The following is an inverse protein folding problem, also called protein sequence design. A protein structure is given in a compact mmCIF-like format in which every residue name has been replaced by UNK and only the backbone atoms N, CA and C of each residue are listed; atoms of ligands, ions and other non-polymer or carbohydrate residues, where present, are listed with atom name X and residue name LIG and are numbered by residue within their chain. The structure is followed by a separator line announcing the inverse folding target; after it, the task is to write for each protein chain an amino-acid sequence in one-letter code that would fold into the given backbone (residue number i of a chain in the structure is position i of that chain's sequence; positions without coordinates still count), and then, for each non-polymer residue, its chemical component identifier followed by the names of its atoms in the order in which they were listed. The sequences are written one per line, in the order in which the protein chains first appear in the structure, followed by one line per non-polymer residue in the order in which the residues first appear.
data_IF_568807360690
#
_entry.id   IF_568807360690
#
_cell.length_a   1.000
_cell.length_b   1.000
_cell.length_c   1.000
_cell.angle_alpha   90.00
_cell.angle_beta   90.00
_cell.angle_gamma   90.00
#
_symmetry.space_group_name_H-M   'P 1'
#
loop_
_entity.id
_entity.type
_entity.pdbx_description
1 polymer ?
#
# COMPACT_ATOMS: atom_id res chain seq x y z
N UNK A 1 -35.20 -22.13 13.41
CA UNK A 1 -36.02 -21.68 13.82
C UNK A 1 -36.98 -20.52 13.85
N UNK A 2 -37.32 -19.88 12.49
CA UNK A 2 -38.09 -18.63 12.21
C UNK A 2 -38.68 -19.04 10.83
N UNK A 3 -38.90 -20.20 10.63
CA UNK A 3 -39.94 -20.50 9.11
C UNK A 3 -41.18 -20.83 9.39
N UNK A 4 -42.06 -20.39 10.53
CA UNK A 4 -43.13 -21.32 10.45
C UNK A 4 -44.25 -19.93 10.51
N UNK A 5 -44.11 -18.83 10.76
CA UNK A 5 -45.49 -17.66 10.60
C UNK A 5 -45.11 -16.80 9.43
N UNK A 6 -45.39 -17.71 8.46
CA UNK A 6 -46.07 -16.78 7.44
C UNK A 6 -46.99 -17.28 6.69
N UNK A 7 -48.34 -16.85 5.93
CA UNK A 7 -49.49 -17.22 5.64
C UNK A 7 -48.78 -17.42 3.78
N UNK A 8 -50.50 -18.48 3.23
CA UNK A 8 -50.00 -18.85 1.94
C UNK A 8 -49.93 -17.06 0.73
N UNK A 9 -50.41 -16.39 1.35
CA UNK A 9 -50.52 -15.18 0.23
C UNK A 9 -48.89 -14.69 0.33
N UNK A 10 -48.10 -14.52 1.50
CA UNK A 10 -46.84 -13.97 1.33
C UNK A 10 -45.76 -14.44 0.89
N UNK A 11 -46.40 -15.87 0.71
CA UNK A 11 -45.11 -17.05 0.02
C UNK A 11 -45.30 -16.65 -1.43
N UNK A 12 -46.23 -16.56 -2.15
CA UNK A 12 -46.42 -16.12 -3.89
C UNK A 12 -45.74 -14.42 -3.91
N UNK A 13 -45.59 -13.65 -3.47
CA UNK A 13 -44.84 -12.35 -3.00
C UNK A 13 -43.65 -12.49 -3.13
N UNK A 14 -43.32 -12.97 -2.29
CA UNK A 14 -41.47 -13.70 -2.16
C UNK A 14 -40.67 -14.10 -3.00
N UNK A 15 -41.91 -15.06 -3.69
CA UNK A 15 -41.79 -15.55 -4.78
C UNK A 15 -41.38 -14.87 -6.44
N UNK A 16 -42.13 -14.05 -6.68
CA UNK A 16 -42.52 -13.07 -7.84
C UNK A 16 -41.24 -12.44 -7.62
N UNK A 17 -40.94 -11.94 -6.87
CA UNK A 17 -39.86 -10.81 -6.04
C UNK A 17 -38.52 -11.34 -6.73
N UNK A 18 -38.34 -12.78 -5.94
CA UNK A 18 -37.18 -13.50 -6.72
C UNK A 18 -36.91 -13.98 -7.86
N UNK A 19 -38.20 -14.05 -8.72
CA UNK A 19 -38.68 -14.09 -10.09
C UNK A 19 -37.81 -13.08 -11.15
N UNK A 20 -38.26 -11.67 -10.20
CA UNK A 20 -38.17 -10.21 -10.83
C UNK A 20 -36.34 -10.24 -10.95
N UNK A 21 -35.98 -11.01 -9.95
CA UNK A 21 -34.52 -10.34 -9.93
C UNK A 21 -33.38 -11.38 -10.84
N UNK A 22 -34.11 -12.70 -10.70
CA UNK A 22 -33.33 -13.38 -11.67
C UNK A 22 -33.25 -13.43 -12.88
N UNK A 23 -34.30 -12.35 -13.59
CA UNK A 23 -34.78 -12.27 -15.02
C UNK A 23 -33.73 -11.05 -15.64
N UNK A 24 -32.61 -10.06 -14.84
CA UNK A 24 -32.08 -8.61 -15.39
C UNK A 24 -30.82 -9.22 -15.30
N UNK A 25 -30.52 -10.64 -15.11
CA UNK A 25 -28.92 -10.99 -15.49
C UNK A 25 -28.45 -11.48 -16.46
N UNK A 26 -29.45 -11.48 -17.78
CA UNK A 26 -29.33 -11.65 -19.14
C UNK A 26 -29.89 -11.05 -20.43
N UNK A 27 -28.52 -10.58 -20.53
CA UNK A 27 -28.53 -9.66 -21.84
C UNK A 27 -27.07 -9.19 -22.22
N UNK A 28 -26.02 -9.53 -22.92
CA UNK A 28 -24.70 -9.19 -22.67
C UNK A 28 -24.82 -7.99 -24.43
N UNK A 29 -23.76 -6.60 -24.22
CA UNK A 29 -24.42 -5.75 -25.68
C UNK A 29 -23.40 -6.48 -26.56
N UNK A 30 -23.85 -6.83 -27.26
CA UNK A 30 -23.13 -6.59 -28.72
C UNK A 30 -22.37 -5.24 -29.41
N UNK A 31 -21.60 -4.84 -29.24
CA UNK A 31 -20.81 -3.66 -30.15
C UNK A 31 -20.48 -4.04 -31.29
N UNK A 32 -21.39 -3.75 -32.73
CA UNK A 32 -21.49 -3.99 -33.98
C UNK A 32 -20.89 -2.56 -34.62
N UNK A 33 -19.39 -3.27 -34.65
CA UNK A 33 -18.34 -2.06 -35.91
C UNK A 33 -19.13 -2.24 -37.27
N UNK A 34 -19.80 -1.10 -38.09
CA UNK A 34 -19.87 -1.01 -39.68
C UNK A 34 -19.58 0.01 -40.54
N UNK A 35 -18.75 -0.74 -41.69
CA UNK A 35 -18.45 0.13 -42.53
C UNK A 35 -19.65 0.26 -43.82
N UNK A 36 -19.51 1.24 -44.03
CA UNK A 36 -19.90 1.46 -45.69
C UNK A 36 -20.40 2.84 -45.82
N UNK A 37 -20.24 3.65 -46.34
CA UNK A 37 -19.89 4.47 -48.03
C UNK A 37 -21.49 4.90 -48.47
N UNK A 38 -21.37 6.01 -48.82
CA UNK A 38 -22.26 6.28 -50.06
C UNK A 38 -23.97 6.65 -49.99
N UNK A 39 -23.53 8.36 -50.48
CA UNK A 39 -24.14 8.91 -51.26
C UNK A 39 -25.38 9.84 -51.03
N UNK A 40 -25.76 11.25 -51.57
CA UNK A 40 -26.89 11.87 -51.75
C UNK A 40 -26.73 13.10 -51.40
N UNK A 41 -26.45 13.86 -51.96
CA UNK A 41 -26.66 15.62 -52.48
C UNK A 41 -28.19 15.32 -52.09
N UNK A 42 -29.17 16.70 -51.62
CA UNK A 42 -28.91 18.19 -52.66
C UNK A 42 -28.64 19.52 -52.23
N UNK A 43 -28.42 20.44 -52.13
CA UNK A 43 -28.66 21.98 -52.82
C UNK A 43 -28.87 22.69 -51.18
N UNK A 44 -28.35 23.66 -51.01
CA UNK A 44 -28.94 25.17 -50.80
C UNK A 44 -27.97 25.98 -50.32
N UNK A 45 -27.46 27.14 -50.58
CA UNK A 45 -27.74 28.65 -50.44
C UNK A 45 -26.66 29.81 -49.31
N UNK A 46 -26.19 30.40 -50.20
CA UNK A 46 -25.94 31.74 -50.14
C UNK A 46 -24.85 32.57 -49.18
N UNK A 47 -23.81 33.48 -49.93
CA UNK A 47 -22.85 34.35 -48.95
C UNK A 47 -21.86 34.00 -48.56
N UNK A 48 -20.53 34.72 -50.01
CA UNK A 48 -20.33 35.97 -49.99
C UNK A 48 -19.20 36.12 -48.78
N UNK A 49 -18.51 37.14 -49.04
CA UNK A 49 -17.28 37.32 -49.82
C UNK A 49 -15.46 36.80 -49.32
N UNK A 50 -14.59 37.03 -50.44
CA UNK A 50 -14.14 37.50 -50.88
C UNK A 50 -12.87 38.20 -49.69
N UNK A 51 -11.29 38.36 -49.80
CA UNK A 51 -10.09 38.06 -50.43
C UNK A 51 -9.00 38.05 -49.54
N UNK A 52 -8.01 37.71 -50.30
CA UNK A 52 -6.71 37.99 -50.38
C UNK A 52 -5.60 37.82 -50.02
N UNK A 53 -4.67 36.51 -51.29
CA UNK A 53 -4.11 37.08 -52.04
C UNK A 53 -2.73 37.12 -51.40
N UNK A 54 -1.35 36.59 -51.74
CA UNK A 54 -0.82 35.56 -52.72
C UNK A 54 0.21 35.19 -52.12
N UNK A 55 0.69 33.74 -53.19
CA UNK A 55 1.77 33.88 -54.71
C UNK A 55 3.16 34.20 -54.00
N UNK A 56 4.04 33.35 -54.67
CA UNK A 56 4.54 32.42 -55.20
C UNK A 56 6.45 31.91 -55.20
N UNK A 57 6.26 30.86 -54.99
CA UNK A 57 6.94 30.32 -56.51
C UNK A 57 8.00 30.05 -55.98
N UNK A 58 8.37 28.16 -56.47
CA UNK A 58 9.09 27.62 -57.20
C UNK A 58 10.10 27.47 -57.75
N UNK A 59 10.81 26.09 -57.90
CA UNK A 59 10.93 25.21 -59.09
C UNK A 59 11.84 24.94 -59.37
N UNK A 60 12.00 23.52 -59.73
CA UNK A 60 13.05 22.85 -60.62
C UNK A 60 14.64 22.69 -59.96
N UNK A 61 15.51 21.73 -60.59
CA UNK A 61 15.36 20.30 -61.61
C UNK A 61 16.58 19.63 -61.84
N UNK A 62 16.37 18.49 -61.20
CA UNK A 62 17.48 17.37 -62.24
C UNK A 62 19.15 18.04 -62.90
N UNK A 63 19.71 16.75 -62.73
CA UNK A 63 20.48 15.81 -63.74
C UNK A 63 21.73 15.29 -63.50
N UNK A 64 22.06 14.00 -63.54
CA UNK A 64 23.48 12.71 -63.43
C UNK A 64 24.75 13.57 -62.51
N UNK A 65 25.56 12.39 -62.92
CA UNK A 65 25.65 10.95 -62.92
C UNK A 65 26.76 10.58 -63.23
N UNK A 66 27.62 8.70 -63.08
CA UNK A 66 28.71 8.02 -63.26
C UNK A 66 29.52 8.14 -62.10
N UNK A 67 30.36 7.32 -61.71
CA UNK A 67 30.47 5.87 -62.55
C UNK A 67 32.12 5.47 -61.27
N UNK A 68 32.69 4.09 -61.35
CA UNK A 68 33.29 3.29 -61.03
C UNK A 68 34.04 2.51 -60.01
N UNK A 69 34.17 1.08 -60.25
CA UNK A 69 35.04 0.52 -59.59
C UNK A 69 36.38 -0.44 -60.11
N UNK A 70 36.90 -1.11 -60.34
CA UNK A 70 37.05 -2.42 -59.40
C UNK A 70 38.24 -2.93 -58.68
N UNK A 71 38.03 -4.54 -58.18
CA UNK A 71 39.29 -5.41 -58.30
C UNK A 71 39.81 -5.59 -56.71
N UNK A 72 40.06 -6.72 -55.86
CA UNK A 72 39.65 -8.04 -56.95
C UNK A 72 40.28 -9.68 -56.01
N UNK A 73 39.92 -10.54 -56.35
CA UNK A 73 40.50 -12.17 -56.07
C UNK A 73 40.72 -12.42 -54.79
N UNK A 74 41.16 -14.10 -54.34
CA UNK A 74 40.32 -14.85 -55.30
C UNK A 74 40.03 -16.30 -54.40
N UNK A 75 39.59 -17.53 -54.67
CA UNK A 75 39.72 -18.70 -54.55
C UNK A 75 40.86 -19.78 -54.86
N UNK A 76 40.93 -21.05 -54.36
CA UNK A 76 39.99 -21.59 -55.31
C UNK A 76 39.49 -23.45 -54.76
N UNK A 77 38.60 -23.85 -54.94
CA UNK A 77 38.16 -25.14 -55.43
C UNK A 77 38.44 -26.67 -54.51
N UNK A 78 37.47 -27.80 -54.45
CA UNK A 78 37.94 -28.59 -53.92
C UNK A 78 36.66 -29.59 -53.71
N UNK A 79 35.50 -30.30 -54.01
CA UNK A 79 34.78 -31.06 -54.05
C UNK A 79 35.33 -32.58 -53.47
N UNK A 80 34.19 -33.61 -53.42
CA UNK A 80 33.12 -33.75 -53.67
C UNK A 80 32.10 -34.48 -52.56
N UNK A 81 31.00 -34.90 -52.77
CA UNK A 81 29.82 -35.48 -52.21
C UNK A 81 29.83 -36.71 -51.35
N UNK A 82 29.19 -36.49 -50.38
CA UNK A 82 28.17 -38.20 -49.08
C UNK A 82 27.07 -37.73 -48.69
N UNK A 83 26.16 -37.95 -49.60
CA UNK A 83 24.49 -38.38 -48.43
C UNK A 83 24.64 -38.69 -47.34
N UNK A 84 23.91 -38.01 -46.32
CA UNK A 84 23.83 -38.99 -45.01
C UNK A 84 22.26 -38.14 -44.35
N UNK A 85 21.09 -38.71 -44.55
CA UNK A 85 20.23 -38.44 -43.93
C UNK A 85 20.20 -38.71 -42.23
N UNK A 86 20.06 -37.64 -41.65
CA UNK A 86 19.78 -37.21 -40.60
C UNK A 86 18.34 -37.68 -39.74
N UNK A 87 18.31 -38.71 -38.74
CA UNK A 87 17.32 -38.92 -38.50
C UNK A 87 16.46 -38.53 -37.55
N UNK A 88 15.36 -37.91 -38.02
CA UNK A 88 14.02 -37.67 -36.91
C UNK A 88 14.17 -38.23 -35.32
N UNK A 89 14.28 -37.60 -34.73
CA UNK A 89 14.39 -37.91 -32.96
C UNK A 89 12.59 -38.01 -32.72
N UNK A 90 12.39 -39.36 -32.82
CA UNK A 90 10.82 -39.83 -32.36
C UNK A 90 10.29 -39.01 -30.61
N UNK A 91 9.30 -38.14 -30.92
CA UNK A 91 8.52 -38.09 -30.03
C UNK A 91 7.92 -39.22 -29.31
N UNK A 92 8.24 -39.50 -27.75
CA UNK A 92 7.67 -40.49 -26.87
C UNK A 92 5.87 -40.13 -26.82
N UNK A 93 5.77 -41.19 -27.26
CA UNK A 93 4.16 -41.51 -27.12
C UNK A 93 3.60 -41.86 -25.62
N UNK A 94 2.21 -41.45 -25.13
CA UNK A 94 2.05 -41.97 -23.43
C UNK A 94 1.89 -43.42 -23.77
N UNK A 95 2.15 -44.19 -22.41
CA UNK A 95 2.16 -45.28 -22.06
C UNK A 95 0.87 -45.46 -21.49
N UNK A 96 0.31 -46.65 -21.58
CA UNK A 96 -1.18 -46.86 -20.93
C UNK A 96 -1.67 -47.35 -19.23
N UNK A 97 -2.57 -47.06 -19.22
CA UNK A 97 -2.80 -47.41 -18.14
C UNK A 97 -2.83 -49.11 -17.37
N UNK A 98 -2.39 -48.67 -16.19
CA UNK A 98 -2.76 -50.14 -15.60
C UNK A 98 -4.17 -50.17 -14.69
N UNK A 99 -5.17 -50.55 -14.82
CA UNK A 99 -6.41 -50.96 -14.32
C UNK A 99 -5.99 -51.34 -12.96
N UNK A 100 -6.65 -50.92 -12.14
CA UNK A 100 -7.15 -51.68 -10.96
C UNK A 100 -6.63 -52.32 -9.50
N UNK A 101 -6.10 -51.04 -8.78
CA UNK A 101 -5.97 -51.37 -7.15
C UNK A 101 -6.35 -50.42 -6.16
N UNK A 102 -7.31 -50.99 -5.16
CA UNK A 102 -7.93 -49.95 -4.30
C UNK A 102 -6.97 -49.13 -3.68
N UNK A 103 -8.23 -47.93 -3.16
CA UNK A 103 -7.28 -47.23 -2.20
C UNK A 103 -7.41 -47.78 -0.82
N UNK A 104 -6.28 -48.09 0.10
CA UNK A 104 -6.57 -47.77 1.18
C UNK A 104 -7.27 -47.16 1.75
N UNK A 105 -8.23 -46.85 2.81
CA UNK A 105 -8.76 -45.08 2.97
C UNK A 105 -7.62 -45.36 4.21
N UNK A 106 -7.25 -43.89 4.63
CA UNK A 106 -6.87 -43.73 6.40
C UNK A 106 -7.65 -44.12 7.20
N UNK A 107 -6.93 -44.85 8.19
CA UNK A 107 -7.54 -45.24 9.27
C UNK A 107 -7.88 -43.67 10.33
N UNK A 108 -8.71 -43.62 11.34
CA UNK A 108 -9.36 -42.10 11.43
C UNK A 108 -8.02 -42.45 12.50
N UNK A 109 -7.51 -41.60 13.11
CA UNK A 109 -6.80 -41.69 14.85
C UNK A 109 -7.24 -41.95 15.86
N UNK A 110 -7.98 -42.09 16.98
CA UNK A 110 -8.55 -41.78 17.50
C UNK A 110 -8.29 -40.49 18.52
N UNK A 111 -9.65 -40.42 18.84
CA UNK A 111 -9.93 -38.90 19.23
C UNK A 111 -9.60 -39.74 20.94
N UNK A 112 -8.54 -38.20 21.67
CA UNK A 112 -8.91 -38.74 22.95
C UNK A 112 -9.84 -38.02 23.55
N UNK A 113 -10.47 -39.34 24.37
CA UNK A 113 -11.32 -39.02 25.12
C UNK A 113 -11.10 -38.14 26.27
N UNK A 114 -11.61 -37.34 26.66
CA UNK A 114 -11.42 -35.98 27.19
C UNK A 114 -12.46 -36.29 28.99
N UNK A 115 -12.20 -36.82 29.86
CA UNK A 115 -13.14 -37.44 30.95
C UNK A 115 -13.02 -36.08 31.49
N UNK A 116 -14.31 -35.62 31.80
CA UNK A 116 -14.72 -34.49 32.50
C UNK A 116 -14.22 -34.31 34.12
N UNK A 117 -13.16 -33.86 34.57
CA UNK A 117 -12.61 -33.38 35.76
C UNK A 117 -13.93 -32.60 36.47
N UNK A 118 -14.14 -33.68 37.66
CA UNK A 118 -15.40 -32.32 38.55
C UNK A 118 -14.00 -31.42 39.69
N UNK A 119 -14.25 -30.30 39.57
CA UNK A 119 -13.78 -29.20 40.02
C UNK A 119 -12.30 -28.81 40.27
N UNK A 120 -12.08 -27.65 39.36
CA UNK A 120 -10.89 -26.51 39.81
C UNK A 120 -11.35 -26.01 41.55
N UNK A 121 -10.55 -25.89 42.44
CA UNK A 121 -10.50 -25.00 43.42
C UNK A 121 -10.13 -24.09 42.92
N UNK A 122 -11.28 -23.23 43.16
CA UNK A 122 -10.89 -21.58 42.64
C UNK A 122 -9.99 -20.97 44.06
N UNK A 123 -8.71 -20.70 43.67
CA UNK A 123 -7.96 -19.63 45.10
C UNK A 123 -8.57 -18.54 45.19
N UNK A 124 -8.54 -18.03 46.75
CA UNK A 124 -9.85 -16.73 46.64
C UNK A 124 -8.88 -15.30 46.41
N UNK A 125 -9.74 -14.51 45.73
CA UNK A 125 -8.86 -13.31 44.64
C UNK A 125 -8.16 -12.60 46.52
N UNK A 126 -7.00 -12.34 45.99
CA UNK A 126 -6.27 -10.99 47.04
C UNK A 126 -7.23 -9.52 47.12
N UNK A 127 -7.43 -9.47 48.18
CA UNK A 127 -8.34 -8.36 48.96
C UNK A 127 -7.16 -7.19 48.96
N UNK A 128 -7.48 -6.09 47.89
CA UNK A 128 -6.76 -5.17 47.97
C UNK A 128 -7.63 -4.09 48.90
N UNK A 129 -6.72 -3.42 49.46
CA UNK A 129 -7.07 -2.32 50.80
C UNK A 129 -7.06 -0.95 50.20
N UNK A 130 -8.33 -0.75 50.13
CA UNK A 130 -8.99 0.49 49.91
C UNK A 130 -8.73 1.72 51.50
N UNK A 131 -8.27 1.98 50.84
CA UNK A 131 -7.84 3.27 51.68
C UNK A 131 -8.30 5.00 50.85
N UNK A 132 -8.69 5.78 52.39
CA UNK A 132 -9.87 6.39 51.74
C UNK A 132 -9.11 8.09 51.04
N UNK A 133 -9.63 8.31 50.34
CA UNK A 133 -9.48 9.83 49.60
C UNK A 133 -9.91 10.54 50.59
N UNK A 134 -8.99 11.71 50.93
CA UNK A 134 -9.64 13.21 51.71
C UNK A 134 -10.06 13.76 50.57
N UNK A 135 -10.97 14.22 50.84
CA UNK A 135 -11.64 15.45 49.92
C UNK A 135 -11.02 16.70 50.07
N UNK A 136 -10.76 17.91 48.97
CA UNK A 136 -10.37 18.94 49.09
C UNK A 136 -9.99 19.78 47.80
N UNK A 137 -11.11 20.97 47.21
CA UNK A 137 -10.93 21.70 47.11
C UNK A 137 -10.24 22.04 45.45
N UNK A 138 -10.71 22.87 44.56
CA UNK A 138 -10.68 23.26 42.47
C UNK A 138 -10.80 24.38 43.28
N UNK A 139 -10.39 25.45 42.15
CA UNK A 139 -9.36 25.48 40.81
C UNK A 139 -8.34 26.12 40.76
N UNK A 140 -7.34 26.15 39.79
CA UNK A 140 -6.42 26.78 39.20
C UNK A 140 -5.67 25.95 37.84
N UNK A 141 -5.62 26.69 36.86
CA UNK A 141 -5.66 26.08 35.19
C UNK A 141 -4.52 24.87 35.55
N UNK A 142 -4.39 23.88 35.25
CA UNK A 142 -3.23 22.91 35.11
C UNK A 142 -3.42 22.18 33.80
N UNK A 143 -2.49 21.98 32.75
CA UNK A 143 -2.28 21.32 31.34
C UNK A 143 -2.53 19.99 32.17
N UNK A 144 -3.85 19.26 31.18
CA UNK A 144 -3.56 17.54 31.42
C UNK A 144 -2.84 16.96 30.80
N UNK A 145 -2.03 16.53 32.16
CA UNK A 145 -0.95 15.17 31.99
C UNK A 145 -1.43 14.16 31.20
N UNK A 146 -0.41 14.23 29.75
CA UNK A 146 -0.45 13.00 28.63
C UNK A 146 0.37 11.87 29.65
N UNK A 147 -0.02 10.75 30.02
CA UNK A 147 0.76 9.27 30.73
C UNK A 147 2.06 9.97 30.54
N UNK A 148 2.92 9.51 31.53
CA UNK A 148 4.42 9.76 31.93
C UNK A 148 5.01 9.06 30.65
N UNK A 149 5.63 9.86 30.09
CA UNK A 149 6.88 9.50 29.03
C UNK A 149 7.73 9.29 29.45
N UNK A 150 7.75 7.73 29.69
CA UNK A 150 9.23 6.62 29.92
C UNK A 150 10.27 6.96 28.84
N UNK A 151 11.10 8.01 28.65
CA UNK A 151 12.00 8.39 27.70
C UNK A 151 11.60 8.12 26.21
N UNK A 152 11.56 9.22 25.49
CA UNK A 152 11.06 9.29 23.91
C UNK A 152 12.10 7.73 23.46
N UNK A 153 11.68 8.20 21.95
CA UNK A 153 12.24 6.95 21.02
C UNK A 153 14.20 7.15 21.11
N UNK A 154 14.48 6.20 21.48
CA UNK A 154 15.72 5.75 21.79
C UNK A 154 16.96 5.36 20.55
N UNK A 155 17.77 6.30 20.52
CA UNK A 155 18.97 5.48 19.54
C UNK A 155 19.74 4.03 20.00
N UNK A 156 19.97 3.28 19.47
CA UNK A 156 20.64 1.80 20.17
C UNK A 156 21.70 1.17 19.17
N UNK A 157 22.55 2.58 17.99
CA UNK A 157 23.64 2.28 17.23
C UNK A 157 23.59 1.64 16.25
N UNK A 158 22.89 1.29 15.60
CA UNK A 158 22.54 -0.04 14.37
C UNK A 158 22.65 1.58 13.48
N UNK A 159 22.65 1.33 12.06
CA UNK A 159 22.24 1.82 10.72
C UNK A 159 21.30 2.47 10.34
N UNK A 160 20.93 3.49 9.97
CA UNK A 160 19.64 4.16 8.92
C UNK A 160 19.80 4.15 8.10
N UNK A 161 18.15 3.49 6.93
CA UNK A 161 18.40 4.39 5.77
C UNK A 161 18.67 5.64 5.09
N UNK A 162 19.53 5.80 4.53
CA UNK A 162 19.96 7.31 4.74
C UNK A 162 20.93 7.57 2.70
N UNK A 163 20.69 8.77 2.23
CA UNK A 163 21.22 9.30 1.54
C UNK A 163 19.85 8.96 0.45
N UNK A 164 20.55 8.44 -0.94
CA UNK A 164 19.36 8.01 -2.20
C UNK A 164 18.79 6.62 -1.86
N UNK A 165 17.46 6.31 -1.37
CA UNK A 165 16.74 5.46 -1.30
C UNK A 165 15.97 4.75 -2.38
N UNK A 166 16.70 3.34 -2.98
CA UNK A 166 15.22 3.30 -3.90
C UNK A 166 14.16 2.69 -3.32
N UNK A 167 13.00 3.18 -3.50
CA UNK A 167 12.06 1.78 -3.22
C UNK A 167 11.25 1.12 -4.42
N UNK A 168 11.49 -0.23 -4.49
CA UNK A 168 10.98 -1.52 -5.06
C UNK A 168 9.79 -1.76 -5.03
N UNK A 169 8.80 -1.37 -5.08
CA UNK A 169 7.20 -1.44 -4.94
C UNK A 169 6.56 -2.63 -5.87
N UNK A 170 6.22 -3.48 -5.06
CA UNK A 170 5.23 -4.53 -5.59
C UNK A 170 3.60 -4.48 -5.30
N UNK A 171 2.45 -4.19 -6.01
CA UNK A 171 1.30 -4.27 -6.05
C UNK A 171 0.87 -5.81 -5.66
N UNK A 172 0.45 -6.09 -4.86
CA UNK A 172 0.27 -7.73 -4.85
C UNK A 172 -1.53 -7.55 -4.63
N UNK A 173 -2.16 -8.18 -5.40
CA UNK A 173 -3.27 -8.02 -5.36
C UNK A 173 -4.46 -6.69 -6.59
N UNK A 174 -5.24 -6.47 -6.33
CA UNK A 174 -6.49 -5.88 -7.11
C UNK A 174 -6.20 -4.30 -6.84
N UNK A 175 -5.84 -3.70 -7.76
CA UNK A 175 -5.36 -2.32 -7.75
C UNK A 175 -6.02 -1.04 -8.54
N UNK A 176 -6.96 -0.20 -8.67
CA UNK A 176 -7.01 0.93 -9.79
C UNK A 176 -5.55 1.55 -9.80
N UNK A 177 -5.93 2.14 -11.30
CA UNK A 177 -4.95 2.94 -11.47
C UNK A 177 -5.05 4.44 -10.37
N UNK A 178 -6.00 4.95 -9.88
CA UNK A 178 -6.38 5.40 -9.11
C UNK A 178 -5.87 5.67 -7.88
N UNK A 179 -5.76 4.27 -7.44
CA UNK A 179 -4.55 3.78 -6.09
C UNK A 179 -3.53 3.75 -5.74
N UNK A 180 -2.77 3.23 -7.18
CA UNK A 180 -1.43 3.42 -7.14
C UNK A 180 -1.46 4.76 -7.86
N UNK A 181 -1.96 5.84 -8.30
CA UNK A 181 -1.61 6.92 -7.98
C UNK A 181 -1.66 7.81 -6.75
N UNK A 182 -2.33 7.54 -5.82
CA UNK A 182 -2.40 8.14 -5.13
C UNK A 182 -1.05 8.00 -3.93
N UNK A 183 -0.67 6.87 -3.99
CA UNK A 183 0.77 6.00 -3.79
C UNK A 183 2.05 6.76 -4.34
N UNK A 184 1.95 6.87 -5.43
CA UNK A 184 2.95 7.49 -6.21
C UNK A 184 3.09 8.92 -5.97
N UNK A 185 1.39 9.60 -5.88
CA UNK A 185 1.57 11.22 -5.68
C UNK A 185 2.34 11.28 -4.25
N UNK A 186 2.14 10.38 -3.15
CA UNK A 186 2.39 10.74 -1.69
C UNK A 186 4.01 10.79 -1.88
N UNK A 187 4.65 9.71 -2.65
CA UNK A 187 5.93 9.47 -2.76
C UNK A 187 6.89 10.69 -3.38
N UNK A 188 6.00 11.15 -4.50
CA UNK A 188 6.85 12.79 -4.94
C UNK A 188 6.39 13.91 -3.76
N UNK A 189 5.35 13.67 -3.34
CA UNK A 189 5.99 14.94 -2.39
C UNK A 189 6.16 15.18 -1.61
N UNK A 190 6.51 13.85 -0.75
CA UNK A 190 7.81 13.94 0.13
C UNK A 190 8.93 14.89 -0.47
N UNK A 191 9.40 14.46 -1.88
CA UNK A 191 10.73 15.75 -2.18
C UNK A 191 10.32 16.84 -2.83
N UNK A 192 9.04 17.16 -2.65
CA UNK A 192 8.20 18.54 -2.94
C UNK A 192 8.50 19.79 -2.55
N UNK A 193 9.92 20.05 -2.58
CA UNK A 193 10.58 21.22 -1.39
C UNK A 193 10.00 22.22 -1.64
N UNK A 194 9.82 22.53 -2.87
CA UNK A 194 9.15 24.07 -3.44
C UNK A 194 7.44 23.88 -3.04
N UNK A 195 6.83 23.07 -2.56
CA UNK A 195 5.35 23.44 -2.05
C UNK A 195 5.55 24.50 -0.53
N UNK A 196 5.43 25.92 -0.49
CA UNK A 196 6.02 26.18 0.99
C UNK A 196 4.54 26.46 1.87
N UNK A 197 3.73 25.20 1.24
CA UNK A 197 2.42 25.40 2.72
C UNK A 197 3.04 24.91 3.56
N UNK A 198 2.41 25.46 5.01
CA UNK A 198 2.20 24.53 6.19
C UNK A 198 2.08 23.35 6.49
N UNK A 199 0.80 22.68 5.91
CA UNK A 199 0.80 21.35 5.65
C UNK A 199 1.71 20.75 4.77
N UNK A 200 2.80 20.91 4.13
CA UNK A 200 2.90 20.44 2.76
C UNK A 200 3.52 18.90 3.52
N UNK A 201 3.37 18.13 2.36
CA UNK A 201 3.86 16.72 3.34
C UNK A 201 5.52 16.31 2.83
N UNK A 202 6.46 17.24 2.45
CA UNK A 202 7.64 17.47 3.08
C UNK A 202 7.94 17.62 3.88
N UNK A 203 7.20 18.47 4.59
CA UNK A 203 7.82 18.79 6.01
C UNK A 203 7.13 17.47 6.96
N UNK A 204 6.75 16.60 6.95
CA UNK A 204 6.32 15.80 7.65
C UNK A 204 7.52 14.53 7.43
N UNK A 205 8.19 15.24 5.65
CA UNK A 205 9.11 14.11 5.96
C UNK A 205 10.44 14.52 6.44
N UNK A 206 10.91 15.86 6.70
CA UNK A 206 12.00 16.76 7.22
C UNK A 206 11.98 16.33 8.94
N UNK A 207 10.68 15.61 9.58
CA UNK A 207 10.99 15.30 10.87
C UNK A 207 11.77 14.26 10.73
N UNK A 208 11.28 12.71 9.74
CA UNK A 208 12.14 11.54 9.92
C UNK A 208 13.39 11.94 9.35
N UNK A 209 13.66 13.03 7.78
CA UNK A 209 14.97 13.27 8.12
C UNK A 209 16.33 13.55 9.55
N UNK A 210 15.10 14.27 10.26
CA UNK A 210 15.91 14.81 11.48
C UNK A 210 16.66 13.83 12.35
N UNK A 211 16.24 12.61 12.24
CA UNK A 211 16.47 11.28 12.90
C UNK A 211 18.31 11.14 12.93
N UNK A 212 18.42 11.52 11.50
CA UNK A 212 20.10 11.03 11.51
C UNK A 212 20.93 12.16 11.94
N UNK A 213 20.51 13.21 12.67
CA UNK A 213 21.18 14.12 13.74
C UNK A 213 21.43 13.54 14.68
N UNK A 214 20.38 12.53 15.19
CA UNK A 214 20.14 12.12 16.61
C UNK A 214 20.78 10.45 16.90
N UNK A 215 21.68 10.04 15.96
CA UNK A 215 22.74 8.83 15.63
C UNK A 215 23.59 9.09 16.92
N UNK A 216 23.74 9.64 18.48
CA UNK A 216 24.76 9.52 19.19
C UNK A 216 26.25 9.73 18.49
N UNK A 217 26.68 10.19 17.18
CA UNK A 217 27.49 10.28 16.25
C UNK A 217 28.63 11.38 16.81
N UNK A 218 29.64 11.61 17.08
CA UNK A 218 30.38 12.35 17.28
C UNK A 218 30.49 14.21 16.37
N UNK A 219 30.36 15.20 16.62
CA UNK A 219 29.86 16.04 15.70
C UNK A 219 28.94 16.80 14.77
N UNK A 220 27.92 15.59 15.37
CA UNK A 220 26.37 15.78 14.83
C UNK A 220 26.06 17.44 15.92
N UNK A 221 25.51 18.28 15.10
CA UNK A 221 24.35 19.31 15.32
C UNK A 221 23.13 19.08 15.63
N UNK A 222 22.69 18.80 16.92
CA UNK A 222 20.95 18.27 16.53
C UNK A 222 20.22 19.59 15.98
N UNK A 223 20.80 21.37 16.19
CA UNK A 223 19.83 22.15 15.48
C UNK A 223 20.25 22.65 14.13
N UNK A 224 21.16 21.63 13.45
CA UNK A 224 21.58 21.79 11.85
C UNK A 224 20.47 21.23 11.19
N UNK A 225 20.05 21.44 9.63
CA UNK A 225 19.11 21.03 8.66
C UNK A 225 19.74 19.21 8.51
N UNK A 226 18.98 18.36 8.63
CA UNK A 226 19.36 17.06 8.31
C UNK A 226 20.32 17.12 7.23
N UNK A 227 20.38 15.51 6.75
CA UNK A 227 21.09 15.15 4.97
C UNK A 227 19.91 14.85 4.36
N UNK A 228 19.77 15.34 3.32
CA UNK A 228 18.68 15.21 2.51
C UNK A 228 18.54 13.39 2.45
N UNK A 229 17.48 12.64 2.54
CA UNK A 229 17.22 11.11 2.42
C UNK A 229 16.02 11.79 1.18
N UNK A 230 17.01 10.85 0.37
CA UNK A 230 15.90 11.22 -1.01
C UNK A 230 15.70 9.81 -1.41
N UNK A 231 13.97 10.01 -1.97
CA UNK A 231 13.40 8.86 -2.06
C UNK A 231 13.30 8.50 -3.89
N UNK A 232 13.73 7.50 -4.53
CA UNK A 232 13.77 7.04 -5.92
C UNK A 232 12.80 6.20 -5.96
N UNK A 233 11.59 6.75 -6.48
CA UNK A 233 10.83 5.36 -6.80
C UNK A 233 10.83 4.20 -8.38
N UNK A 234 11.74 3.17 -7.60
CA UNK A 234 12.53 2.35 -8.66
C UNK A 234 11.59 1.55 -9.66
N UNK A 235 11.49 0.21 -9.59
CA UNK A 235 10.81 -0.73 -10.17
C UNK A 235 9.46 -0.68 -9.03
N UNK A 236 8.24 -0.65 -10.50
CA UNK A 236 7.15 -0.90 -9.70
C UNK A 236 6.47 -2.29 -10.72
N UNK A 237 6.03 -3.13 -10.09
CA UNK A 237 5.40 -4.56 -10.27
C UNK A 237 3.86 -4.27 -10.14
N UNK A 238 3.31 -5.36 -10.72
CA UNK A 238 1.78 -5.89 -10.22
C UNK A 238 1.69 -7.93 -10.26
N UNK A 239 1.17 -7.79 -8.95
CA UNK A 239 0.53 -9.46 -9.11
C UNK A 239 -0.35 -9.47 -8.73
N UNK A 240 -1.76 -8.93 -10.22
CA UNK A 240 -3.42 -9.12 -9.50
C UNK A 240 -3.52 -10.58 -9.78
N UNK A 241 -2.82 -11.49 -10.27
CA UNK A 241 -3.20 -12.98 -10.17
C UNK A 241 -3.57 -13.83 -8.81
N UNK A 242 -2.66 -13.05 -7.87
CA UNK A 242 -2.70 -13.58 -6.32
C UNK A 242 -1.24 -14.74 -6.51
N UNK A 243 -0.15 -14.61 -7.46
CA UNK A 243 0.62 -16.01 -7.54
C UNK A 243 0.94 -16.89 -6.75
N UNK A 244 1.30 -16.24 -5.16
CA UNK A 244 1.26 -17.42 -4.23
C UNK A 244 -0.14 -17.75 -3.51
N UNK A 245 -1.09 -16.97 -3.65
CA UNK A 245 -2.44 -16.53 -2.79
C UNK A 245 -2.61 -15.46 -2.29
N UNK A 246 -3.78 -15.69 -1.67
CA UNK A 246 -4.51 -14.59 -1.04
C UNK A 246 -4.31 -14.50 0.94
N UNK A 247 -3.25 -15.23 0.73
CA UNK A 247 -2.89 -15.71 2.69
C UNK A 247 -1.10 -15.74 2.58
N UNK A 248 -0.89 -14.39 2.52
CA UNK A 248 0.81 -14.57 2.70
C UNK A 248 1.49 -15.02 3.97
N UNK A 249 2.01 -15.92 4.21
CA UNK A 249 2.72 -16.45 4.84
C UNK A 249 3.95 -15.65 4.72
N UNK A 250 5.12 -16.21 5.72
CA UNK A 250 6.35 -15.56 5.88
C UNK A 250 7.19 -16.35 4.63
N UNK A 251 6.84 -17.57 4.73
CA UNK A 251 7.19 -17.96 2.66
C UNK A 251 7.57 -17.70 1.78
N UNK A 252 5.84 -16.81 1.55
CA UNK A 252 5.33 -16.53 0.11
C UNK A 252 5.99 -14.77 0.53
N UNK A 253 6.36 -14.29 1.69
CA UNK A 253 6.25 -13.08 1.82
C UNK A 253 8.02 -13.27 1.43
N UNK A 254 8.83 -14.08 1.53
CA UNK A 254 9.89 -13.86 1.53
C UNK A 254 9.98 -14.15 -0.40
N UNK A 255 9.58 -15.39 -0.82
CA UNK A 255 9.17 -15.33 -2.30
C UNK A 255 9.18 -13.90 -3.35
N UNK A 256 7.79 -13.31 -2.66
CA UNK A 256 7.05 -11.79 -3.48
C UNK A 256 8.42 -10.33 -3.27
N UNK A 257 9.20 -11.10 -2.07
CA UNK A 257 10.81 -9.77 -2.04
C UNK A 257 11.31 -10.02 -3.09
N UNK A 258 12.15 -11.42 -3.13
CA UNK A 258 12.96 -12.05 -3.95
C UNK A 258 12.68 -11.49 -5.53
N UNK A 259 11.51 -11.69 -5.78
CA UNK A 259 10.53 -10.87 -6.84
C UNK A 259 10.75 -9.84 -7.29
N UNK A 260 10.26 -9.20 -5.91
CA UNK A 260 10.48 -7.82 -5.78
C UNK A 260 11.66 -6.38 -6.29
N UNK A 261 12.90 -7.52 -5.54
CA UNK A 261 13.71 -7.22 -5.07
C UNK A 261 14.80 -6.21 -6.74
N UNK A 262 14.59 -5.14 -6.66
CA UNK A 262 15.51 -4.73 -7.98
C UNK A 262 17.15 -4.52 -8.07
N UNK A 263 18.00 -5.78 -6.84
CA UNK A 263 19.17 -5.83 -7.37
C UNK A 263 19.69 -4.65 -6.35
N UNK A 264 19.29 -3.24 -6.96
CA UNK A 264 19.59 -1.85 -6.88
C UNK A 264 20.60 -2.10 -5.05
N UNK A 265 21.33 -1.38 -5.12
CA UNK A 265 22.23 -1.02 -3.48
C UNK A 265 21.10 0.16 -2.75
N UNK A 266 21.26 0.38 -1.77
CA UNK A 266 20.01 0.74 -0.16
C UNK A 266 18.68 1.24 -1.09
N UNK A 267 18.05 -0.42 -1.38
CA UNK A 267 17.06 -0.31 -1.48
C UNK A 267 15.82 -1.11 -0.41
N UNK A 268 15.09 -0.72 -0.24
CA UNK A 268 14.03 -0.82 0.58
C UNK A 268 12.37 -1.87 -0.23
N UNK A 269 12.23 -2.86 -0.38
CA UNK A 269 11.41 -3.41 -1.15
C UNK A 269 10.06 -2.88 -0.72
N UNK A 270 8.41 -2.30 -0.76
CA UNK A 270 7.89 -2.55 -0.40
C UNK A 270 6.68 -3.44 -0.97
N UNK A 271 6.01 -4.01 0.00
CA UNK A 271 5.07 -4.65 -0.84
C UNK A 271 3.59 -4.34 -0.19
N UNK A 272 2.84 -3.37 -0.93
CA UNK A 272 1.41 -3.06 -1.11
C UNK A 272 0.30 -4.11 -1.27
N UNK A 273 -0.54 -4.54 -0.21
CA UNK A 273 -1.81 -5.98 -0.37
C UNK A 273 -2.80 -5.53 -0.44
N UNK A 274 -3.37 -5.89 -1.64
CA UNK A 274 -4.65 -5.60 -1.95
C UNK A 274 -5.92 -6.11 -0.78
N UNK A 275 -7.00 -5.49 -1.15
CA UNK A 275 -8.20 -5.57 -0.07
C UNK A 275 -8.17 -6.92 0.36
N UNK A 276 -8.51 -8.08 -0.47
CA UNK A 276 -8.37 -9.38 -0.54
C UNK A 276 -7.84 -10.37 0.13
N UNK A 277 -6.00 -9.36 0.57
CA UNK A 277 -5.15 -10.35 0.94
C UNK A 277 -4.89 -10.21 2.42
N UNK A 278 -4.63 -11.34 3.01
CA UNK A 278 -4.71 -11.34 4.37
C UNK A 278 -3.08 -11.47 4.76
N UNK A 279 -2.04 -10.84 5.15
CA UNK A 279 -0.96 -11.06 5.43
C UNK A 279 -0.35 -11.06 6.82
N UNK A 280 0.50 -12.28 7.49
CA UNK A 280 0.82 -12.86 8.55
C UNK A 280 1.31 -12.04 9.11
N UNK A 281 0.46 -12.11 10.40
CA UNK A 281 0.95 -11.02 10.99
C UNK A 281 0.67 -9.90 11.15
N UNK A 282 -0.09 -8.94 10.30
CA UNK A 282 -1.05 -8.10 10.49
C UNK A 282 -2.32 -8.24 11.14
N UNK A 283 -2.84 -7.12 11.05
CA UNK A 283 -4.49 -7.13 11.59
C UNK A 283 -4.52 -7.22 13.18
N UNK A 284 -3.34 -7.55 13.96
CA UNK A 284 -3.25 -8.00 15.18
C UNK A 284 -2.60 -7.14 16.13
N UNK A 285 -2.57 -5.63 15.81
CA UNK A 285 -2.34 -4.47 16.41
C UNK A 285 -1.28 -3.88 15.56
N UNK A 286 -0.73 -4.60 14.12
CA UNK A 286 0.08 -3.83 13.39
C UNK A 286 -0.88 -3.73 12.05
N UNK A 287 -0.87 -3.07 11.66
CA UNK A 287 -1.30 -2.37 9.83
C UNK A 287 -0.29 -2.52 8.70
N UNK A 288 0.85 -2.60 9.04
CA UNK A 288 2.31 -2.71 8.47
C UNK A 288 3.29 -3.32 8.86
N UNK A 289 4.31 -3.93 8.45
CA UNK A 289 5.34 -4.59 8.76
C UNK A 289 6.74 -3.99 8.16
N UNK A 290 7.71 -4.12 8.75
CA UNK A 290 9.20 -4.22 8.43
C UNK A 290 9.98 -5.13 8.79
N UNK A 291 11.50 -4.97 8.16
CA UNK A 291 12.10 -6.39 8.46
C UNK A 291 13.07 -6.95 7.43
N UNK A 292 13.72 -7.83 7.62
CA UNK A 292 14.71 -8.32 6.84
C UNK A 292 14.85 -9.75 6.35
N UNK A 293 14.40 -9.43 4.60
CA UNK A 293 14.69 -10.69 3.75
C UNK A 293 16.24 -10.71 3.36
N UNK A 294 17.15 -11.79 3.55
CA UNK A 294 18.53 -12.11 3.75
C UNK A 294 19.23 -10.57 3.71
N UNK A 295 19.18 -10.09 4.76
CA UNK A 295 19.82 -8.63 5.51
C UNK A 295 19.56 -7.62 4.57
N UNK A 296 17.76 -7.61 3.47
CA UNK A 296 17.69 -6.24 3.09
C UNK A 296 16.53 -6.05 3.60
N UNK A 297 16.38 -4.84 3.78
CA UNK A 297 14.70 -4.46 4.67
C UNK A 297 13.57 -4.57 3.91
N UNK A 298 12.97 -4.61 4.01
CA UNK A 298 11.22 -4.96 3.70
C UNK A 298 10.32 -3.91 4.34
N UNK A 299 9.12 -3.18 3.67
CA UNK A 299 8.09 -2.81 3.86
C UNK A 299 6.94 -3.32 3.78
N UNK A 300 6.23 -4.48 4.23
CA UNK A 300 4.71 -4.67 4.00
C UNK A 300 3.45 -3.85 4.78
N UNK A 301 2.77 -3.52 3.31
CA UNK A 301 1.35 -2.35 4.17
C UNK A 301 0.48 -3.34 3.38
N UNK A 302 -0.62 -3.73 4.65
CA UNK A 302 -1.81 -3.90 4.15
C UNK A 302 -3.04 -2.85 3.71
N UNK A 303 -3.70 -3.22 3.20
CA UNK A 303 -4.89 -2.93 2.56
C UNK A 303 -6.35 -2.81 3.59
N UNK A 304 -6.74 -2.13 4.22
CA UNK A 304 -7.88 -3.05 5.32
C UNK A 304 -8.96 -2.48 4.87
N UNK A 305 -9.67 -2.44 3.86
CA UNK A 305 -10.47 -2.62 3.40
C UNK A 305 -11.38 -3.41 3.76
N UNK A 306 -11.80 -4.53 3.57
CA UNK A 306 -12.21 -5.92 3.89
C UNK A 306 -11.27 -6.57 5.40
N UNK A 307 -9.92 -6.70 5.67
CA UNK A 307 -9.70 -7.07 6.21
C UNK A 307 -9.19 -6.31 7.19
N UNK A 308 -9.54 -6.38 9.11
CA UNK A 308 -9.64 -5.28 10.02
C UNK A 308 -9.62 -3.94 9.70
N UNK A 309 -10.82 -3.46 9.36
CA UNK A 309 -11.41 -1.85 8.76
C UNK A 309 -11.25 -1.40 10.57
N UNK A 310 -11.63 -2.08 11.66
CA UNK A 310 -11.80 -1.50 12.29
C UNK A 310 -10.51 -1.08 13.47
N UNK A 311 -9.67 -1.70 12.67
CA UNK A 311 -8.16 -1.78 13.76
C UNK A 311 -7.20 -0.43 12.74
N UNK A 312 -7.05 -0.81 11.43
CA UNK A 312 -6.37 -0.27 10.54
C UNK A 312 -6.76 0.76 9.69
N UNK A 313 -8.24 1.13 9.72
CA UNK A 313 -8.78 2.34 8.89
C UNK A 313 -9.07 3.48 10.02
N UNK A 314 -8.29 3.71 10.96
CA UNK A 314 -9.01 4.79 11.94
C UNK A 314 -7.77 6.13 10.84
N UNK A 315 -8.42 7.38 10.84
CA UNK A 315 -9.77 8.17 11.56
C UNK A 315 -11.16 7.35 10.32
N UNK A 316 -10.47 6.72 9.20
CA UNK A 316 -11.63 6.78 8.11
C UNK A 316 -12.73 5.59 8.80
N UNK A 317 -12.37 4.76 9.44
CA UNK A 317 -13.32 3.58 9.94
C UNK A 317 -13.21 4.15 12.02
N UNK A 318 -14.39 3.36 12.56
CA UNK A 318 -14.41 3.39 14.03
C UNK A 318 -13.80 2.03 13.99
N UNK A 319 -12.58 2.44 14.96
CA UNK A 319 -12.19 1.57 16.01
C UNK A 319 -12.93 0.46 16.63
N UNK A 320 -12.97 -0.92 16.31
CA UNK A 320 -13.47 -2.03 17.26
C UNK A 320 -13.44 -1.86 18.92
N UNK A 321 -12.39 -1.23 19.15
CA UNK A 321 -12.05 -1.52 20.74
C UNK A 321 -11.80 -0.46 21.42
N UNK A 322 -12.05 -0.28 22.43
CA UNK A 322 -10.72 0.52 23.34
C UNK A 322 -10.97 2.06 23.55
N UNK A 323 -11.76 2.31 22.92
CA UNK A 323 -11.57 4.11 22.39
C UNK A 323 -13.35 4.64 22.23
N UNK A 324 -14.12 5.37 23.09
CA UNK A 324 -15.35 5.75 23.20
C UNK A 324 -15.04 7.37 22.61
N UNK A 325 -16.32 7.64 22.09
CA UNK A 325 -16.70 8.93 21.50
C UNK A 325 -15.96 9.23 20.32
N UNK A 326 -16.02 8.07 19.59
CA UNK A 326 -15.02 7.90 18.22
C UNK A 326 -15.51 8.85 17.25
N UNK A 327 -15.23 9.95 16.53
CA UNK A 327 -15.42 10.78 15.69
C UNK A 327 -15.16 10.40 13.96
N UNK A 328 -15.07 9.56 13.37
CA UNK A 328 -14.73 9.10 11.84
C UNK A 328 -14.70 10.14 10.83
N UNK A 329 -13.87 10.43 10.02
CA UNK A 329 -13.70 11.79 9.06
C UNK A 329 -13.47 10.52 7.67
N UNK A 330 -13.89 12.01 7.13
CA UNK A 330 -14.31 11.34 5.38
C UNK A 330 -12.76 10.75 4.67
N UNK A 331 -12.67 10.24 4.44
CA UNK A 331 -10.76 9.85 3.39
C UNK A 331 -10.57 11.02 2.01
N UNK A 332 -9.51 11.69 2.18
CA UNK A 332 -9.07 12.96 1.25
C UNK A 332 -9.32 12.47 -0.59
N UNK A 333 -9.06 10.95 -0.42
CA UNK A 333 -9.20 10.50 -1.95
C UNK A 333 -10.10 9.98 -2.27
N UNK A 334 -11.37 10.15 -1.58
CA UNK A 334 -12.43 9.15 -1.54
C UNK A 334 -12.75 7.71 -0.88
N UNK A 335 -11.69 7.04 -0.78
CA UNK A 335 -11.87 5.51 -0.53
C UNK A 335 -10.96 5.84 0.35
N UNK A 336 -11.57 4.93 1.56
CA UNK A 336 -10.94 4.54 3.12
C UNK A 336 -9.70 3.89 2.88
N UNK A 337 -9.73 2.62 2.26
CA UNK A 337 -8.68 1.38 1.95
C UNK A 337 -7.04 1.92 1.63
N UNK A 338 -7.76 2.94 0.73
CA UNK A 338 -6.10 2.99 0.12
C UNK A 338 -5.50 4.49 1.06
N UNK A 339 -6.35 4.96 1.47
CA UNK A 339 -6.33 6.64 2.41
C UNK A 339 -5.55 6.16 3.77
N UNK A 340 -6.39 4.95 4.28
CA UNK A 340 -6.01 4.08 5.85
C UNK A 340 -4.46 3.93 5.31
N UNK A 341 -4.64 3.02 3.93
CA UNK A 341 -3.37 2.27 3.62
C UNK A 341 -1.94 3.16 3.33
N UNK A 342 -2.16 4.74 3.41
CA UNK A 342 -0.95 5.62 3.30
C UNK A 342 -0.78 5.70 4.55
N UNK A 343 -1.52 5.71 5.55
CA UNK A 343 -1.47 6.24 6.88
C UNK A 343 -0.21 5.58 7.59
N UNK A 344 -0.85 4.42 7.01
CA UNK A 344 0.10 2.60 7.79
C UNK A 344 1.57 2.67 6.64
N UNK A 345 1.28 3.15 5.45
CA UNK A 345 2.56 3.22 4.77
C UNK A 345 3.37 4.40 5.16
N UNK A 346 2.97 5.46 5.61
CA UNK A 346 3.81 6.71 6.05
C UNK A 346 4.71 6.25 7.40
N UNK A 347 3.69 5.60 8.38
CA UNK A 347 3.88 4.91 9.81
C UNK A 347 5.26 4.20 9.13
N UNK A 348 5.34 2.94 8.77
CA UNK A 348 5.79 2.00 8.65
C UNK A 348 7.12 2.51 7.61
N UNK A 349 6.93 3.49 7.02
CA UNK A 349 8.18 4.13 5.66
C UNK A 349 9.14 4.70 6.95
N UNK A 350 8.46 5.99 7.64
CA UNK A 350 9.07 6.47 9.20
C UNK A 350 10.01 5.30 10.16
N UNK A 351 9.08 4.32 10.20
CA UNK A 351 9.88 2.71 11.41
C UNK A 351 11.14 2.54 10.27
N UNK A 352 10.82 1.61 9.07
CA UNK A 352 11.95 1.25 8.24
C UNK A 352 13.16 2.17 7.83
N UNK A 353 12.72 3.37 8.03
CA UNK A 353 14.11 4.74 7.59
C UNK A 353 14.92 4.79 9.28
N UNK A 354 14.23 4.82 10.18
CA UNK A 354 15.05 5.29 11.26
C UNK A 354 14.93 3.36 12.23
N UNK A 355 14.35 2.41 11.96
CA UNK A 355 14.98 1.37 12.69
C UNK A 355 15.00 0.36 11.90
N UNK A 356 15.66 0.04 10.09
CA UNK A 356 15.64 -1.04 9.49
C UNK A 356 16.01 -2.10 9.68
N UNK A 357 16.70 -2.33 10.84
CA UNK A 357 17.82 -3.69 11.42
C UNK A 357 17.06 -3.97 12.91
N UNK A 358 16.18 -3.22 13.56
CA UNK A 358 15.69 -3.23 14.75
C UNK A 358 16.91 -3.18 15.96
N UNK A 359 17.89 -2.38 15.48
CA UNK A 359 19.01 -1.47 16.53
C UNK A 359 19.34 -0.32 15.84
N UNK A 360 18.25 0.84 14.85
CA UNK A 360 18.17 1.82 15.51
C UNK A 360 17.19 2.78 16.34
N UNK A 361 16.39 3.44 15.97
CA UNK A 361 15.73 4.19 16.93
C UNK A 361 14.41 3.40 17.58
N UNK A 362 14.22 2.76 18.88
CA UNK A 362 13.26 2.44 19.16
C UNK A 362 13.18 2.86 20.94
N UNK A 363 11.94 2.00 21.36
CA UNK A 363 12.21 1.82 22.87
C UNK A 363 11.13 0.20 22.45
N UNK A 364 11.46 -0.63 23.87
CA UNK A 364 10.65 -1.82 24.24
C UNK A 364 8.94 -1.07 24.27
N UNK A 365 8.03 -2.02 23.46
CA UNK A 365 6.86 -2.27 23.70
C UNK A 365 5.92 -3.23 23.94
N UNK A 366 4.75 -3.34 23.76
CA UNK A 366 4.17 -4.20 23.98
C UNK A 366 4.34 -5.46 23.63
N UNK A 367 4.27 -7.04 23.72
CA UNK A 367 4.89 -8.33 23.19
C UNK A 367 5.88 -8.41 22.47
N UNK A 368 7.04 -7.64 22.71
CA UNK A 368 8.43 -7.07 22.02
C UNK A 368 8.14 -6.61 21.01
N UNK A 369 7.04 -6.04 19.76
CA UNK A 369 7.02 -5.17 19.41
C UNK A 369 7.26 -3.66 19.66
N UNK A 370 8.52 -2.91 19.11
CA UNK A 370 9.34 -1.87 19.20
C UNK A 370 8.00 -0.85 19.27
N UNK A 371 7.97 0.12 19.99
CA UNK A 371 7.88 1.48 19.62
C UNK A 371 8.57 2.28 18.82
N UNK A 372 8.10 2.87 18.03
CA UNK A 372 8.93 3.58 16.61
C UNK A 372 8.61 5.10 16.66
N UNK A 373 9.31 5.59 15.32
CA UNK A 373 9.24 6.85 15.31
C UNK A 373 7.81 7.41 15.08
N UNK A 374 7.21 6.24 13.97
CA UNK A 374 5.49 6.35 13.53
C UNK A 374 4.80 5.81 14.34
N UNK A 375 4.99 4.65 15.86
CA UNK A 375 3.63 4.05 16.78
C UNK A 375 4.37 4.97 18.14
N UNK A 376 4.99 5.68 18.34
CA UNK A 376 4.93 6.78 19.26
C UNK A 376 4.38 7.53 19.42
N UNK A 377 2.84 7.61 18.23
CA UNK A 377 2.26 8.68 18.10
C UNK A 377 1.25 8.54 17.68
N UNK A 378 0.61 7.31 18.05
CA UNK A 378 -0.43 6.16 17.62
C UNK A 378 -1.87 7.07 17.48
N UNK A 379 -2.48 7.11 16.43
CA UNK A 379 -3.59 7.96 16.41
C UNK A 379 -4.10 9.38 16.69
N UNK A 380 -2.59 10.07 16.66
CA UNK A 380 -2.35 11.56 16.55
C UNK A 380 -2.32 11.95 15.15
N UNK A 381 -3.56 12.81 14.39
CA UNK A 381 -3.57 13.44 13.15
C UNK A 381 -3.39 15.22 13.29
N UNK A 382 -3.68 15.93 14.44
CA UNK A 382 -3.79 17.17 14.27
C UNK A 382 -3.53 17.48 16.24
N UNK A 383 -3.34 18.87 16.16
CA UNK A 383 -2.97 19.39 17.80
C UNK A 383 -4.32 19.06 18.35
N UNK A 384 -4.65 18.90 19.57
CA UNK A 384 -5.48 18.70 20.21
C UNK A 384 -6.29 17.57 20.09
N UNK A 385 -5.63 16.21 19.53
CA UNK A 385 -5.97 15.29 19.41
C UNK A 385 -6.26 14.47 20.54
N UNK A 386 -7.23 13.77 21.19
CA UNK A 386 -7.68 12.74 22.40
C UNK A 386 -7.98 11.67 21.41
N UNK A 387 -7.88 10.28 22.46
CA UNK A 387 -8.72 9.27 22.13
C UNK A 387 -9.71 9.36 21.86
N UNK A 388 -9.89 8.91 19.97
CA UNK A 388 -11.62 8.46 18.96
C UNK A 388 -11.55 10.33 18.52
N UNK A 389 -10.77 10.94 18.73
CA UNK A 389 -10.63 12.48 17.88
C UNK A 389 -9.28 12.44 17.18
N UNK A 390 -9.47 12.83 15.82
CA UNK A 390 -8.14 13.43 15.22
C UNK A 390 -7.14 14.08 15.58
N UNK A 391 -7.65 15.13 16.48
CA UNK A 391 -7.52 16.48 16.74
C UNK A 391 -7.69 17.49 15.31
N UNK A 392 -7.17 18.92 15.39
CA UNK A 392 -7.08 19.88 14.18
C UNK A 392 -6.99 19.06 12.97
N UNK A 393 -8.16 19.14 11.75
CA UNK A 393 -7.53 18.59 10.39
C UNK A 393 -8.68 19.61 9.85
N UNK A 394 -8.09 19.74 8.53
CA UNK A 394 -8.75 20.53 7.25
C UNK A 394 -9.60 19.72 6.80
N UNK A 395 -11.09 20.51 6.38
CA UNK A 395 -12.16 19.44 5.42
C UNK A 395 -11.84 20.06 4.22
N UNK A 396 -12.00 19.73 3.29
CA UNK A 396 -11.92 20.40 1.49
C UNK A 396 -13.83 20.53 1.52
N UNK A 397 -13.74 21.74 0.87
CA UNK A 397 -15.02 21.93 0.74
C UNK A 397 -15.97 21.15 -0.43
N UNK A 398 -15.23 20.92 -1.53
CA UNK A 398 -15.80 20.16 -2.72
C UNK A 398 -15.82 18.41 -2.26
N UNK A 399 -14.76 17.85 -1.77
CA UNK A 399 -15.34 16.55 -1.59
C UNK A 399 -15.60 16.04 -0.42
N UNK A 400 -15.30 17.07 0.39
CA UNK A 400 -15.98 16.52 2.02
C UNK A 400 -14.56 15.91 2.82
N UNK A 401 -13.99 16.02 2.34
CA UNK A 401 -12.29 14.95 2.22
C UNK A 401 -11.82 15.64 3.70
N UNK A 402 -11.49 14.75 4.87
CA UNK A 402 -10.60 15.24 5.48
C UNK A 402 -9.15 15.23 5.16
N UNK A 403 -8.06 16.06 5.94
CA UNK A 403 -6.75 16.37 5.38
C UNK A 403 -5.96 16.89 6.56
N UNK A 404 -4.46 16.48 6.70
CA UNK A 404 -3.79 17.24 7.96
C UNK A 404 -2.33 17.13 6.51
N UNK A 405 -2.30 17.06 5.50
CA UNK A 405 -1.32 17.32 4.59
C UNK A 405 -1.56 17.55 3.05
N UNK A 406 -0.85 18.17 2.58
CA UNK A 406 -1.09 18.54 0.98
C UNK A 406 0.28 18.35 0.00
N UNK A 407 0.64 18.00 -0.53
CA UNK A 407 1.30 16.89 -1.40
C UNK A 407 1.28 17.54 -2.81
N UNK A 408 2.19 17.11 -4.10
CA UNK A 408 2.72 17.46 -5.29
C UNK A 408 0.90 17.80 -6.00
N UNK A 409 0.79 18.99 -6.72
CA UNK A 409 -0.58 19.01 -7.37
C UNK A 409 -1.41 19.40 -6.55
N UNK A 410 -1.64 19.75 -5.11
CA UNK A 410 -2.39 19.64 -4.33
C UNK A 410 -3.09 18.61 -3.84
N UNK A 411 -2.91 17.14 -3.76
CA UNK A 411 -2.97 16.26 -3.59
C UNK A 411 -3.29 16.39 -1.95
N UNK A 412 -4.11 15.64 -1.55
CA UNK A 412 -4.48 15.71 0.11
C UNK A 412 -4.46 14.29 0.66
N UNK A 413 -3.48 14.62 1.77
CA UNK A 413 -3.43 13.14 2.49
C UNK A 413 -3.82 13.57 4.16
N UNK A 414 -3.84 12.27 4.79
CA UNK A 414 -4.04 12.30 6.25
C UNK A 414 -2.50 11.49 6.52
N UNK A 415 -1.46 12.08 7.41
CA UNK A 415 -0.44 11.68 7.65
C UNK A 415 -0.66 11.26 9.26
N UNK A 416 -0.19 10.14 9.49
CA UNK A 416 0.37 9.63 11.37
C UNK A 416 0.84 11.43 11.91
N UNK A 417 0.88 11.45 13.18
CA UNK A 417 2.31 11.96 13.80
C UNK A 417 3.37 11.52 13.96
N UNK A 418 4.56 11.92 13.91
CA UNK A 418 5.54 11.48 14.30
C UNK A 418 6.60 11.89 15.18
N UNK A 419 7.49 10.72 16.29
CA UNK A 419 7.75 11.37 17.12
C UNK A 419 8.93 12.17 16.95
N UNK A 420 8.95 13.08 17.27
CA UNK A 420 10.08 14.39 17.22
C UNK A 420 11.55 14.44 18.20
N UNK A 421 12.90 14.04 17.53
CA UNK A 421 13.90 13.62 18.13
C UNK A 421 14.03 14.98 18.75
N UNK A 422 13.78 15.79 18.33
CA UNK A 422 14.00 17.86 18.72
C UNK A 422 13.11 17.90 19.89
N UNK A 423 11.77 17.34 19.83
CA UNK A 423 11.18 18.74 20.77
C UNK A 423 10.62 17.38 21.88
N UNK A 424 11.63 16.21 21.72
CA UNK A 424 10.63 15.08 22.46
C UNK A 424 9.33 15.02 22.92
N UNK A 425 8.54 14.91 21.34
CA UNK A 425 7.10 15.30 21.17
C UNK A 425 6.45 14.56 20.02
N UNK A 426 5.55 14.58 20.27
CA UNK A 426 4.42 14.14 18.82
C UNK A 426 4.52 15.13 17.62
N UNK A 427 4.89 15.54 16.91
CA UNK A 427 4.40 16.40 15.34
C UNK A 427 3.80 15.73 14.78
N UNK A 428 2.64 17.17 14.32
CA UNK A 428 1.49 17.09 13.41
C UNK A 428 2.17 17.59 12.08
N UNK A 429 1.24 17.72 10.76
CA UNK A 429 1.60 18.94 9.72
C UNK A 429 1.17 19.64 10.08
N UNK A 430 -0.62 19.68 11.11
CA UNK A 430 -1.28 21.00 11.67
C UNK A 430 -1.39 21.02 13.38
#
# INVERSE_FOLDING_TARGET
MAASLMGSGQRLAALALCLILLLDITMPSLVLANKAKGGGHPRGGGGRAQKGSGHKGGGGGHKGGKGGGPKGGGGPKGGPKGGGVAPRVPNPKPNPNPVGGGIPKPKPNPVPVIHPNPNPVIPPNPVIPTNPIPAGGAPGGGGVTIPEAGKGIIYHGGPLLTGDLNLSILFYGQFTAEQKNVVRSFLRSLENTENDHIASAHRWWDIVESYQLFTNKPGLDPTAAPPRLRIKVGTQQSDDKYTVGKVLTIDFINSLFKKADSGKPNTLVVLFTGSQVTVQGLCRGKCYEHGLVDNKPYLIVGNPEIECPGACAWPFNRLEYGVPNQVTVKPPNGNAGIDAMLINFASGLAAAVTNPFNTGFFKPGPKDDPIEAGTACDNIFGSGAVPGQTGKVELDPASGGSYNAIGEKGMKFMLPSVWNPRTNNCWTAL
#
